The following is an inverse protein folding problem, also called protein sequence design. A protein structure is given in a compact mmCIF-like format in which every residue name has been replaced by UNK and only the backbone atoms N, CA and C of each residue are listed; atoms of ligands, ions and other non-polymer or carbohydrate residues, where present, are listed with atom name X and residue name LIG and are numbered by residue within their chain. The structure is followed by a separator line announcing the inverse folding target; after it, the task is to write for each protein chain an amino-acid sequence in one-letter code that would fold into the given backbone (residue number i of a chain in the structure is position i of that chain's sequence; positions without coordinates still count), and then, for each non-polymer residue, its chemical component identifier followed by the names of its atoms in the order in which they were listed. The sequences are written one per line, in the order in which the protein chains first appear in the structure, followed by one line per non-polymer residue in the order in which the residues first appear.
data_IF_387201374164
#
_entry.id   IF_387201374164
#
_cell.length_a   1.000
_cell.length_b   1.000
_cell.length_c   1.000
_cell.angle_alpha   90.00
_cell.angle_beta   90.00
_cell.angle_gamma   90.00
#
_symmetry.space_group_name_H-M   'P 1'
#
loop_
_entity.id
_entity.type
_entity.pdbx_description
1 polymer ?
#
# COMPACT_ATOMS: atom_id res chain seq x y z
N UNK A 1 -14.82 -15.56 -16.21
CA UNK A 1 -14.00 -14.37 -15.45
C UNK A 1 -13.19 -15.50 -14.62
N UNK A 2 -11.97 -15.52 -14.82
CA UNK A 2 -11.05 -16.84 -13.33
C UNK A 2 -10.73 -16.03 -12.75
N UNK A 3 -10.97 -16.31 -11.07
CA UNK A 3 -10.55 -15.24 -9.92
C UNK A 3 -9.38 -16.11 -9.94
N UNK A 4 -8.20 -15.38 -9.69
CA UNK A 4 -7.49 -15.69 -9.05
C UNK A 4 -7.17 -15.55 -7.32
N UNK A 5 -6.94 -16.01 -6.65
CA UNK A 5 -6.80 -16.28 -4.96
C UNK A 5 -5.62 -16.13 -4.69
N UNK A 6 -4.69 -15.68 -4.17
CA UNK A 6 -3.44 -15.70 -3.43
C UNK A 6 -3.44 -16.05 -1.93
N UNK A 7 -2.84 -17.07 -1.36
CA UNK A 7 -2.77 -16.44 0.26
C UNK A 7 -2.05 -15.60 0.49
N UNK A 8 -1.83 -15.26 2.12
CA UNK A 8 -0.70 -14.63 2.22
C UNK A 8 0.21 -15.07 1.89
N UNK A 9 1.13 -16.55 2.00
CA UNK A 9 1.85 -17.11 1.57
C UNK A 9 2.48 -16.77 0.64
N UNK A 10 1.54 -16.55 0.03
CA UNK A 10 2.10 -16.38 -1.49
C UNK A 10 2.17 -15.20 -2.32
N UNK A 11 1.37 -14.39 -1.81
CA UNK A 11 1.45 -12.80 -1.90
C UNK A 11 3.15 -12.23 -1.12
N UNK A 12 3.68 -12.80 0.14
CA UNK A 12 4.54 -12.71 0.71
C UNK A 12 6.05 -13.40 -0.01
N UNK A 13 5.82 -14.29 -0.72
CA UNK A 13 6.58 -14.92 -2.03
C UNK A 13 6.83 -14.11 -3.31
N UNK A 14 5.46 -13.36 -3.54
CA UNK A 14 5.46 -13.10 -4.91
C UNK A 14 5.92 -11.61 -4.90
N UNK A 15 5.57 -10.88 -3.73
CA UNK A 15 5.41 -9.53 -3.39
C UNK A 15 6.26 -9.24 -1.95
N UNK A 16 7.51 -9.39 -1.97
CA UNK A 16 8.05 -8.91 -0.45
C UNK A 16 7.73 -7.87 -0.07
N UNK A 17 7.68 -7.09 -0.85
CA UNK A 17 7.36 -5.61 -0.42
C UNK A 17 6.10 -5.03 -0.61
N UNK A 18 4.59 -5.71 0.17
CA UNK A 18 3.77 -5.00 -0.32
C UNK A 18 2.88 -4.77 1.26
N UNK A 19 1.95 -3.64 0.61
CA UNK A 19 1.04 -3.08 1.58
C UNK A 19 -0.32 -3.08 1.38
N UNK A 20 -1.51 -3.31 2.19
CA UNK A 20 -2.58 -3.49 1.95
C UNK A 20 -3.57 -2.68 2.69
N UNK A 21 -3.90 -1.93 1.86
CA UNK A 21 -4.79 -0.32 2.69
C UNK A 21 -6.14 -0.34 2.57
N UNK A 22 -7.41 0.15 3.29
CA UNK A 22 -8.44 0.22 3.07
C UNK A 22 -8.76 1.96 2.67
N UNK A 23 -10.09 1.93 2.45
CA UNK A 23 -10.99 3.53 1.72
C UNK A 23 -10.41 4.38 2.20
N UNK A 24 -9.99 4.33 3.77
CA UNK A 24 -9.41 5.44 4.65
C UNK A 24 -8.22 5.50 4.78
N UNK A 25 -7.07 4.76 3.30
CA UNK A 25 -5.76 4.72 3.98
C UNK A 25 -5.31 4.18 4.53
N UNK A 26 -5.79 3.36 5.63
CA UNK A 26 -5.02 3.14 7.02
C UNK A 26 -4.74 1.44 6.68
N UNK A 27 -3.77 1.52 7.19
CA UNK A 27 -3.19 0.30 6.55
C UNK A 27 -3.70 -0.97 7.32
N UNK A 28 -4.20 -2.04 6.45
CA UNK A 28 -4.76 -3.28 6.75
C UNK A 28 -4.21 -4.20 6.89
N UNK A 29 -2.88 -4.76 6.28
CA UNK A 29 -2.30 -5.57 6.34
C UNK A 29 -0.92 -5.35 5.62
N UNK A 30 0.19 -6.24 5.82
CA UNK A 30 1.58 -5.87 5.21
C UNK A 30 2.37 -7.15 5.23
N UNK A 31 3.24 -6.98 4.19
CA UNK A 31 4.82 -7.84 4.22
C UNK A 31 5.30 -7.69 5.68
N UNK A 32 5.60 -9.30 6.09
CA UNK A 32 6.76 -9.22 7.38
C UNK A 32 7.95 -8.49 7.07
N UNK A 33 8.27 -8.26 5.56
CA UNK A 33 9.41 -7.61 5.56
C UNK A 33 9.57 -5.69 5.99
N UNK A 34 8.39 -5.52 5.42
CA UNK A 34 8.10 -4.20 5.31
C UNK A 34 7.48 -3.57 7.24
N UNK A 35 6.79 -4.93 7.52
CA UNK A 35 6.39 -4.53 8.94
C UNK A 35 7.67 -4.52 9.85
N UNK A 36 9.08 -5.47 9.46
CA UNK A 36 10.08 -5.76 10.27
C UNK A 36 11.19 -4.61 9.81
N UNK A 37 11.03 -3.90 8.92
CA UNK A 37 12.36 -3.05 8.11
C UNK A 37 11.37 -1.56 8.93
N UNK A 38 10.03 -1.38 9.24
CA UNK A 38 9.76 -0.25 9.11
C UNK A 38 8.65 0.38 10.28
N UNK A 39 8.69 -0.69 11.08
CA UNK A 39 7.84 -0.93 12.30
C UNK A 39 6.31 -0.37 12.20
N UNK A 40 5.61 -0.97 11.00
CA UNK A 40 4.33 -0.60 10.78
C UNK A 40 3.17 -1.02 11.45
N UNK A 41 2.27 -0.63 11.58
CA UNK A 41 1.00 -0.86 12.23
C UNK A 41 -0.38 -0.71 11.65
N UNK A 42 -0.89 -2.24 11.86
CA UNK A 42 -2.14 -2.66 11.67
C UNK A 42 -3.25 -1.01 12.12
N UNK A 43 -4.17 -1.07 11.46
CA UNK A 43 -5.09 -0.10 11.99
C UNK A 43 -4.64 1.31 11.56
N UNK A 44 -3.10 1.87 10.92
CA UNK A 44 -2.65 3.03 11.05
C UNK A 44 -2.76 4.13 9.63
N UNK A 45 -2.58 5.12 9.68
CA UNK A 45 -2.98 5.79 8.31
C UNK A 45 -1.58 5.82 8.01
N UNK A 46 -1.32 5.46 6.28
CA UNK A 46 -0.22 5.64 5.51
C UNK A 46 0.48 6.25 5.63
N UNK A 47 -0.04 8.10 5.59
CA UNK A 47 0.38 9.09 5.36
C UNK A 47 1.70 9.30 7.02
N UNK A 48 1.31 8.49 7.83
CA UNK A 48 2.51 8.36 9.14
C UNK A 48 3.48 7.86 8.71
N UNK A 49 3.76 6.90 7.48
CA UNK A 49 4.72 5.80 7.55
C UNK A 49 5.33 6.36 5.80
N UNK A 50 4.29 6.92 5.00
CA UNK A 50 4.61 7.20 3.96
C UNK A 50 4.56 8.68 3.58
N UNK A 51 5.25 8.84 2.22
CA UNK A 51 4.55 9.86 0.94
C UNK A 51 4.55 9.60 -0.33
N UNK A 52 3.09 9.99 -0.78
CA UNK A 52 2.88 9.70 -2.02
C UNK A 52 3.99 10.56 -3.16
N UNK A 53 4.69 10.00 -3.50
CA UNK A 53 5.41 11.05 -4.79
C UNK A 53 4.81 10.92 -6.15
N UNK A 54 4.15 9.74 -6.54
CA UNK A 54 3.19 9.64 -7.62
C UNK A 54 2.25 9.16 -7.49
N UNK A 55 1.46 9.83 -7.44
CA UNK A 55 1.03 11.21 -8.41
C UNK A 55 1.50 12.39 -7.77
N UNK A 56 1.92 13.48 -7.96
CA UNK A 56 2.51 14.94 -6.94
C UNK A 56 0.59 15.03 -6.98
N UNK A 57 -0.05 15.53 -7.90
CA UNK A 57 -0.88 16.33 -8.49
C UNK A 57 -2.26 16.11 -8.00
N UNK A 58 -2.72 15.45 -6.79
CA UNK A 58 -3.88 15.17 -6.47
C UNK A 58 -4.27 14.90 -4.71
N UNK A 59 -5.24 15.80 -4.58
CA UNK A 59 -5.59 15.42 -3.08
C UNK A 59 -5.78 13.50 -3.06
N UNK A 60 -4.71 13.39 -2.50
CA UNK A 60 -4.89 12.12 -2.02
C UNK A 60 -5.93 11.14 -1.91
N UNK A 61 -6.85 10.92 -2.39
CA UNK A 61 -8.35 10.42 -1.99
C UNK A 61 -8.10 8.66 -2.78
N UNK A 62 -8.80 7.85 -1.44
CA UNK A 62 -8.76 6.50 -2.17
C UNK A 62 -9.71 6.30 -3.93
N UNK A 63 -10.27 7.42 -3.67
CA UNK A 63 -11.22 7.45 -5.01
C UNK A 63 -9.86 8.11 -6.07
N UNK A 64 -9.18 8.86 -5.80
CA UNK A 64 -8.27 9.35 -6.52
C UNK A 64 -7.64 8.51 -7.35
N UNK A 65 -7.15 7.28 -5.96
CA UNK A 65 -5.84 6.14 -6.49
C UNK A 65 -7.00 5.13 -7.31
N UNK A 66 -7.95 5.14 -7.06
CA UNK A 66 -8.83 4.36 -8.10
C UNK A 66 -8.53 4.77 -9.56
N UNK A 67 -9.20 5.71 -10.16
CA UNK A 67 -9.33 6.69 -11.35
C UNK A 67 -8.34 6.95 -12.18
N UNK A 68 -7.07 6.77 -11.48
CA UNK A 68 -5.95 7.01 -12.23
C UNK A 68 -5.57 6.10 -13.35
N UNK A 69 -5.65 7.37 -14.57
CA UNK A 69 -5.08 6.57 -16.37
C UNK A 69 -3.90 6.24 -15.82
N UNK A 70 -2.93 6.53 -14.86
CA UNK A 70 -1.74 5.63 -15.07
C UNK A 70 -1.46 5.26 -13.72
N UNK A 71 -1.31 3.40 -13.34
CA UNK A 71 -1.69 3.14 -12.00
C UNK A 71 -0.28 2.87 -11.23
N UNK A 72 0.71 3.65 -11.65
CA UNK A 72 1.96 3.77 -10.84
C UNK A 72 2.12 4.40 -9.68
N UNK A 73 1.68 3.84 -8.64
CA UNK A 73 2.40 4.61 -7.54
C UNK A 73 3.32 4.89 -6.64
N UNK A 74 4.07 5.43 -6.25
CA UNK A 74 5.09 5.70 -6.17
C UNK A 74 5.15 5.99 -4.32
N UNK A 75 5.43 5.19 -3.08
CA UNK A 75 5.69 5.73 -2.21
C UNK A 75 7.08 6.00 -1.61
N UNK A 76 7.53 6.93 -1.04
CA UNK A 76 8.75 7.31 -0.16
C UNK A 76 8.48 6.94 1.55
N UNK A 77 9.52 6.27 2.20
CA UNK A 77 9.43 6.12 3.45
C UNK A 77 9.63 7.74 4.02
N UNK A 78 9.01 7.65 5.26
CA UNK A 78 9.37 8.77 6.03
C UNK A 78 10.25 8.86 7.35
N UNK A 79 11.65 9.68 7.11
CA UNK A 79 12.72 9.25 8.06
C UNK A 79 12.36 9.86 8.70
#
# INVERSE_FOLDING_TARGET
MSQITLSKEQLEYLFPYFIIFDKNLCISDCSLEISNQFGLSIDTPLSQYFTIVEPIDSAISFDSLLTQTHPNLKLQVKN
#
